data_IF_317483183499
#
_entry.id   IF_317483183499
#
_cell.length_a   1.000
_cell.length_b   1.000
_cell.length_c   1.000
_cell.angle_alpha   90.00
_cell.angle_beta   90.00
_cell.angle_gamma   90.00
#
_symmetry.space_group_name_H-M   'P 1'
#
loop_
_entity.id
_entity.type
_entity.pdbx_description
1 polymer ?
#
# COMPACT_ATOMS: atom_id res chain seq x y z
N UNK A 1 -18.93 -0.83 14.15
CA UNK A 1 -19.48 -1.82 13.42
C UNK A 1 -18.38 -2.36 11.95
N UNK A 2 -17.89 -3.27 11.69
CA UNK A 2 -16.89 -3.91 10.55
C UNK A 2 -17.98 -2.96 9.63
N UNK A 3 -17.37 -2.46 8.38
CA UNK A 3 -18.41 -2.47 7.18
C UNK A 3 -17.57 -2.69 6.01
N UNK A 4 -17.99 -4.04 5.82
CA UNK A 4 -17.28 -4.94 4.89
C UNK A 4 -18.29 -4.79 3.05
N UNK A 5 -16.73 -4.62 2.27
CA UNK A 5 -17.59 -4.17 1.03
C UNK A 5 -18.53 -5.34 0.06
N UNK A 6 -19.60 -5.33 -0.08
CA UNK A 6 -20.21 -6.42 -0.15
C UNK A 6 -20.98 -5.96 -1.73
N UNK A 7 -21.61 -6.94 -2.68
CA UNK A 7 -22.53 -6.47 -3.85
C UNK A 7 -23.90 -7.37 -3.32
N UNK A 8 -24.87 -6.50 -3.40
CA UNK A 8 -26.10 -7.18 -2.71
C UNK A 8 -26.87 -7.79 -3.95
N UNK A 9 -27.77 -7.95 -3.75
CA UNK A 9 -28.96 -8.54 -4.87
C UNK A 9 -30.08 -7.83 -4.14
N UNK A 10 -30.52 -6.88 -4.44
CA UNK A 10 -31.27 -5.93 -3.24
C UNK A 10 -33.11 -6.65 -3.18
N UNK A 11 -33.12 -7.16 -4.29
CA UNK A 11 -34.24 -8.10 -4.45
C UNK A 11 -34.93 -9.37 -3.54
N UNK A 12 -33.62 -9.72 -3.31
CA UNK A 12 -33.61 -10.75 -1.67
C UNK A 12 -32.47 -10.54 -0.70
N UNK A 13 -32.14 -9.19 -1.04
CA UNK A 13 -31.06 -8.93 0.82
C UNK A 13 -29.53 -10.07 0.33
N UNK A 14 -29.34 -10.50 -0.87
CA UNK A 14 -27.95 -11.17 -0.45
C UNK A 14 -27.02 -10.86 -1.02
N UNK A 15 -25.69 -10.70 -0.37
CA UNK A 15 -24.89 -10.67 -0.58
C UNK A 15 -24.01 -11.20 -2.33
N UNK A 16 -24.06 -10.62 -3.29
CA UNK A 16 -23.75 -11.27 -5.09
C UNK A 16 -22.21 -11.46 -4.52
N UNK A 17 -21.39 -10.87 -4.14
CA UNK A 17 -19.67 -11.03 -3.91
C UNK A 17 -19.59 -10.03 -2.41
N UNK A 18 -18.71 -10.59 -1.95
CA UNK A 18 -17.87 -10.48 -0.67
C UNK A 18 -16.78 -11.17 -0.23
N UNK A 19 -15.80 -9.79 -0.62
CA UNK A 19 -14.19 -9.35 -0.31
C UNK A 19 -13.84 -10.08 0.82
N UNK A 20 -12.50 -10.61 1.01
CA UNK A 20 -11.69 -11.44 2.25
C UNK A 20 -11.76 -10.15 2.88
N UNK A 21 -11.42 -10.61 4.06
CA UNK A 21 -10.27 -9.27 5.21
C UNK A 21 -9.34 -8.85 4.07
N UNK A 22 -8.57 -10.02 3.58
CA UNK A 22 -7.04 -9.34 3.47
C UNK A 22 -7.26 -8.63 1.88
N UNK A 23 -8.30 -8.87 1.34
CA UNK A 23 -8.51 -7.74 0.10
C UNK A 23 -9.05 -6.38 0.04
N UNK A 24 -9.76 -6.43 1.61
CA UNK A 24 -10.37 -5.31 1.91
C UNK A 24 -8.92 -4.54 2.40
N UNK A 25 -8.34 -4.96 3.45
CA UNK A 25 -6.57 -4.84 3.77
C UNK A 25 -5.76 -3.95 2.59
N UNK A 26 -6.47 -4.53 1.62
CA UNK A 26 -5.43 -4.32 0.38
C UNK A 26 -5.92 -2.86 -0.13
N UNK A 27 -6.75 -3.15 -0.32
CA UNK A 27 -8.04 -1.86 -0.80
C UNK A 27 -7.67 -0.61 0.07
N UNK A 28 -8.09 -1.00 1.34
CA UNK A 28 -7.83 0.77 2.22
C UNK A 28 -6.44 0.81 1.98
N UNK A 29 -5.25 -0.08 1.93
CA UNK A 29 -4.10 0.57 1.63
C UNK A 29 -3.60 1.12 0.12
N UNK A 30 -5.05 0.62 -0.59
CA UNK A 30 -4.55 1.54 -1.97
C UNK A 30 -5.04 2.97 -1.86
N UNK A 31 -6.37 3.17 -1.53
CA UNK A 31 -6.80 4.32 -0.93
C UNK A 31 -6.58 5.32 -0.19
N UNK A 32 -5.95 4.73 0.60
CA UNK A 32 -4.81 5.35 1.51
C UNK A 32 -3.27 6.48 0.87
N UNK A 33 -2.98 5.27 -0.07
CA UNK A 33 -1.78 5.82 -0.88
C UNK A 33 -2.04 6.96 -2.09
N UNK A 34 -3.67 6.51 -2.62
CA UNK A 34 -4.31 7.37 -3.74
C UNK A 34 -4.30 8.99 -2.91
N UNK A 35 -4.94 8.81 -1.78
CA UNK A 35 -5.26 10.33 -0.64
C UNK A 35 -3.62 10.91 -0.58
N UNK A 36 -2.40 10.09 -0.22
CA UNK A 36 -0.95 10.51 0.25
C UNK A 36 -0.60 11.26 -1.15
N UNK A 37 -0.80 10.49 -1.83
CA UNK A 37 -0.02 11.02 -3.48
C UNK A 37 -0.56 12.56 -4.19
N UNK A 38 -2.21 12.64 -3.51
CA UNK A 38 -2.96 13.93 -4.07
C UNK A 38 -2.35 14.73 -2.95
N UNK A 39 -2.11 14.86 -1.86
CA UNK A 39 -1.41 15.51 -0.63
C UNK A 39 0.11 16.13 -0.95
N UNK A 40 1.24 14.86 -1.53
CA UNK A 40 2.23 14.82 -1.81
C UNK A 40 2.08 16.40 -2.87
N UNK A 41 0.91 15.78 -4.06
CA UNK A 41 1.04 16.71 -5.41
C UNK A 41 1.26 18.12 -4.81
N UNK A 42 0.03 18.47 -3.72
CA UNK A 42 -0.16 19.83 -3.24
C UNK A 42 1.24 20.57 -2.52
N UNK A 43 1.99 19.59 -2.18
CA UNK A 43 3.23 20.26 -1.78
C UNK A 43 3.61 19.98 -0.48
N UNK A 44 2.23 19.17 0.00
CA UNK A 44 2.25 18.63 1.70
C UNK A 44 3.56 17.99 1.97
N UNK A 45 3.51 17.51 2.96
CA UNK A 45 4.66 16.53 3.61
C UNK A 45 4.02 15.41 3.87
N UNK A 46 4.19 13.98 3.90
CA UNK A 46 3.64 13.00 4.25
C UNK A 46 3.62 12.70 6.03
N UNK A 47 2.66 12.08 6.11
CA UNK A 47 3.00 11.61 7.87
C UNK A 47 2.94 10.19 7.23
N UNK A 48 3.29 9.52 8.87
CA UNK A 48 3.79 8.23 8.89
C UNK A 48 2.68 6.99 8.01
N UNK A 49 1.05 7.34 8.63
CA UNK A 49 0.46 6.12 7.69
C UNK A 49 0.37 6.62 6.32
N UNK A 50 0.44 8.10 5.80
CA UNK A 50 0.35 8.32 4.06
C UNK A 50 1.62 7.33 3.95
N UNK A 51 3.04 7.90 4.38
CA UNK A 51 4.25 7.15 4.22
C UNK A 51 4.12 5.88 3.46
N UNK A 52 3.62 4.79 4.49
CA UNK A 52 3.58 3.42 4.73
C UNK A 52 2.84 3.14 3.62
N UNK A 53 1.88 3.75 3.47
CA UNK A 53 0.01 3.37 2.73
C UNK A 53 1.22 3.82 0.75
N UNK A 54 1.71 4.38 0.83
CA UNK A 54 2.31 4.83 -0.83
C UNK A 54 3.27 3.95 -1.30
N UNK A 55 4.43 3.33 -0.11
CA UNK A 55 5.38 2.76 -0.56
C UNK A 55 5.17 1.39 0.02
N UNK A 56 4.39 0.98 0.16
CA UNK A 56 3.34 -0.58 0.17
C UNK A 56 2.97 -0.33 -1.13
N UNK A 57 1.86 0.37 -1.85
CA UNK A 57 0.79 0.06 -2.93
C UNK A 57 1.98 0.31 -4.05
N UNK A 58 3.35 0.79 -3.60
CA UNK A 58 4.02 1.00 -5.00
C UNK A 58 4.32 -0.26 -5.34
N UNK A 59 4.87 -1.20 -4.03
CA UNK A 59 5.34 -2.44 -3.55
C UNK A 59 4.59 -3.41 -4.55
N UNK A 60 3.24 -3.14 -3.93
CA UNK A 60 1.54 -4.13 -4.15
C UNK A 60 1.69 -4.33 -6.15
N UNK A 61 1.60 -3.09 -6.95
CA UNK A 61 1.26 -2.93 -7.89
C UNK A 61 2.64 -3.07 -8.88
N UNK A 62 4.17 -2.66 -8.41
CA UNK A 62 5.14 -3.86 -8.92
C UNK A 62 5.34 -4.72 -9.24
N UNK A 63 4.71 -5.76 -8.23
CA UNK A 63 4.30 -7.13 -8.18
C UNK A 63 3.31 -7.50 -9.35
N UNK A 64 2.52 -6.71 -9.16
CA UNK A 64 1.18 -6.59 -10.26
C UNK A 64 2.24 -6.46 -11.88
N UNK A 65 2.76 -5.89 -12.10
CA UNK A 65 3.73 -5.74 -13.52
C UNK A 65 4.64 -6.54 -13.99
N UNK A 66 4.78 -7.68 -12.53
CA UNK A 66 5.81 -8.57 -13.20
C UNK A 66 6.91 -8.32 -12.86
N UNK A 67 7.37 -7.23 -11.82
CA UNK A 67 8.93 -7.40 -11.29
C UNK A 67 8.91 -8.56 -9.72
N UNK A 68 10.44 -8.63 -9.72
CA UNK A 68 10.66 -9.23 -9.16
C UNK A 68 11.05 -8.94 -7.25
N UNK A 69 11.27 -9.67 -6.58
CA UNK A 69 10.90 -9.27 -5.80
C UNK A 69 12.32 -8.54 -5.43
N UNK A 70 13.43 -8.61 -5.73
CA UNK A 70 15.07 -8.38 -5.49
C UNK A 70 14.89 -6.85 -5.88
N UNK A 71 14.16 -6.93 -7.24
CA UNK A 71 13.59 -5.20 -7.88
C UNK A 71 12.99 -4.27 -6.92
N UNK A 72 11.70 -4.82 -6.24
CA UNK A 72 11.15 -3.95 -5.37
C UNK A 72 11.53 -4.18 -4.18
N UNK A 73 12.58 -4.71 -3.35
CA UNK A 73 12.93 -4.77 -1.96
C UNK A 73 14.29 -3.12 -2.60
N UNK A 74 14.56 -2.77 -4.02
CA UNK A 74 15.23 -1.39 -4.10
C UNK A 74 14.47 -0.77 -4.68
N UNK A 75 14.03 -0.61 -5.28
CA UNK A 75 12.55 0.18 -5.89
C UNK A 75 12.22 1.58 -4.83
N UNK A 76 11.74 -0.07 -3.83
CA UNK A 76 10.79 0.60 -2.47
C UNK A 76 11.31 2.15 -2.02
N UNK A 77 12.61 1.82 -1.78
CA UNK A 77 13.57 3.13 -1.59
C UNK A 77 13.85 4.12 -2.25
N UNK A 78 13.42 3.98 -3.23
CA UNK A 78 12.85 5.28 -4.13
C UNK A 78 11.60 6.10 -4.72
N UNK A 79 10.74 5.12 -3.62
CA UNK A 79 9.55 5.75 -3.48
C UNK A 79 9.10 7.20 -3.32
N UNK A 80 10.16 7.77 -1.86
CA UNK A 80 9.77 8.85 -0.77
C UNK A 80 11.13 8.88 -0.51
N UNK A 81 11.65 10.63 -0.64
CA UNK A 81 12.58 10.97 0.09
C UNK A 81 12.27 11.49 1.45
N UNK A 82 13.50 12.44 1.93
CA UNK A 82 13.26 12.33 3.60
C UNK A 82 12.60 13.77 3.35
N UNK A 83 12.79 14.14 2.17
CA UNK A 83 11.94 15.60 1.72
C UNK A 83 10.13 15.75 1.50
N UNK A 84 9.92 14.39 1.61
CA UNK A 84 8.65 14.15 1.02
C UNK A 84 7.70 13.88 2.46
N UNK A 85 7.96 14.03 3.53
CA UNK A 85 7.78 13.31 4.50
C UNK A 85 8.01 14.11 5.76
N UNK A 86 7.01 14.23 7.07
CA UNK A 86 7.10 15.19 8.04
C UNK A 86 8.44 14.94 8.79
N UNK A 87 8.68 15.65 9.44
CA UNK A 87 10.00 15.09 10.67
C UNK A 87 9.72 14.50 11.30
N UNK A 88 10.58 13.38 11.24
CA UNK A 88 10.68 12.09 12.25
C UNK A 88 9.93 10.59 11.71
N UNK A 89 9.40 10.75 10.73
CA UNK A 89 8.61 10.00 9.75
C UNK A 89 9.33 8.91 9.29
N UNK A 90 10.56 9.69 8.44
CA UNK A 90 11.40 8.56 7.96
C UNK A 90 12.26 7.67 9.25
N UNK A 91 12.61 8.01 10.18
CA UNK A 91 13.31 7.19 11.26
C UNK A 91 11.88 6.29 11.70
N UNK A 92 11.34 6.91 12.06
CA UNK A 92 10.13 5.95 12.41
C UNK A 92 9.78 4.96 11.70
N UNK A 93 10.10 4.61 10.39
CA UNK A 93 10.23 3.18 9.17
C UNK A 93 11.19 2.68 9.18
N UNK A 94 11.75 2.16 9.88
CA UNK A 94 13.33 1.27 9.84
C UNK A 94 12.94 0.03 8.96
N UNK A 95 11.84 -1.07 8.44
CA UNK A 95 11.48 -1.63 7.47
C UNK A 95 9.78 -1.74 7.49
N UNK A 96 9.24 -1.85 6.30
CA UNK A 96 8.25 -1.87 5.69
C UNK A 96 8.55 -3.81 4.80
N UNK A 97 7.08 -4.28 5.39
CA UNK A 97 6.85 -5.53 4.87
C UNK A 97 5.94 -5.71 4.17
N UNK A 98 5.67 -5.98 3.12
CA UNK A 98 4.59 -6.02 1.88
C UNK A 98 3.92 -7.43 1.32
N UNK A 99 2.93 -8.23 2.21
CA UNK A 99 2.28 -9.31 0.91
C UNK A 99 1.74 -8.89 -0.08
N UNK A 100 2.35 -9.19 -1.14
CA UNK A 100 2.43 -9.05 -2.13
C UNK A 100 2.09 -10.38 -3.46
N UNK A 101 0.91 -10.42 -4.66
CA UNK A 101 1.05 -10.98 -5.74
C UNK A 101 1.89 -10.82 -6.78
N UNK A 102 2.87 -12.06 -6.49
CA UNK A 102 3.25 -12.03 -7.72
C UNK A 102 2.44 -13.04 -8.81
N UNK A 103 3.33 -13.01 -10.41
CA UNK A 103 2.68 -13.52 -11.43
C UNK A 103 3.00 -15.15 -10.72
N UNK A 104 3.44 -15.68 -9.70
CA UNK A 104 4.30 -16.97 -9.41
C UNK A 104 3.64 -17.62 -8.00
N UNK A 105 2.92 -16.43 -7.49
CA UNK A 105 2.54 -16.73 -6.08
C UNK A 105 2.46 -15.40 -5.15
N UNK A 106 1.83 -15.66 -3.84
CA UNK A 106 1.85 -14.47 -3.21
C UNK A 106 3.47 -14.82 -2.31
N UNK A 107 4.03 -13.55 -1.79
CA UNK A 107 5.60 -13.29 -1.70
C UNK A 107 5.40 -12.14 -0.76
N UNK A 108 6.33 -12.52 0.56
CA UNK A 108 6.51 -10.92 1.21
C UNK A 108 7.52 -10.74 1.12
N UNK A 109 7.54 -9.01 0.77
CA UNK A 109 8.67 -8.24 0.37
C UNK A 109 8.90 -7.24 1.25
N UNK A 110 10.29 -7.34 1.80
CA UNK A 110 10.77 -6.63 2.76
C UNK A 110 11.73 -5.34 2.53
N UNK A 111 11.36 -4.18 2.89
CA UNK A 111 12.38 -3.02 2.05
C UNK A 111 12.59 -2.51 3.76
N UNK A 112 14.42 -2.58 3.41
CA UNK A 112 14.60 -1.75 4.79
C UNK A 112 15.14 -0.38 4.89
N UNK A 113 14.84 0.40 5.60
CA UNK A 113 15.21 1.95 5.40
C UNK A 113 14.43 2.07 4.55
N UNK A 114 13.28 2.10 3.88
CA UNK A 114 12.74 2.80 2.62
C UNK A 114 12.92 4.48 2.58
N UNK A 115 13.18 5.14 3.94
CA UNK A 115 13.47 6.43 2.92
C UNK A 115 14.66 6.80 4.13
N UNK A 116 15.60 6.96 3.12
CA UNK A 116 16.38 7.21 3.36
C UNK A 116 17.09 9.09 3.57
#
# INVERSE_FOLDING_TARGET
MPIGLKLYNWQNEEPLVELTPREKDKLLIFTAALLAERRRARGLQLNYPEAVALISAAIMEGARDGKTVAALMSEGKTVLRRADVMEGVAEMIADIQVEATFPDGTKLVTVHQPIA
#
